data_IF_307739595563
#
_entry.id   IF_307739595563
#
_cell.length_a   1.000
_cell.length_b   1.000
_cell.length_c   1.000
_cell.angle_alpha   90.00
_cell.angle_beta   90.00
_cell.angle_gamma   90.00
#
_symmetry.space_group_name_H-M   'P 1'
#
loop_
_entity.id
_entity.type
_entity.pdbx_description
1 polymer ?
#
# COMPACT_ATOMS: atom_id res chain seq x y z
N UNK A 1 -17.77 41.71 -84.17
CA UNK A 1 -17.14 41.64 -83.04
C UNK A 1 -17.61 42.25 -81.54
N UNK A 2 -17.56 41.77 -80.40
CA UNK A 2 -16.86 40.51 -80.20
C UNK A 2 -17.82 40.04 -79.64
N UNK A 3 -17.70 38.53 -79.52
CA UNK A 3 -17.95 37.67 -78.71
C UNK A 3 -17.82 37.34 -77.41
N UNK A 4 -18.12 37.58 -75.77
CA UNK A 4 -17.11 37.87 -74.91
C UNK A 4 -16.91 36.33 -74.76
N UNK A 5 -15.69 35.95 -75.18
CA UNK A 5 -15.00 35.23 -74.86
C UNK A 5 -14.80 35.52 -72.82
N UNK A 6 -14.40 34.24 -72.41
CA UNK A 6 -14.26 34.06 -70.91
C UNK A 6 -14.49 34.85 -70.00
N UNK A 7 -15.80 34.54 -69.01
CA UNK A 7 -15.83 34.89 -67.54
C UNK A 7 -15.99 33.60 -66.45
N UNK A 8 -15.18 33.34 -66.02
CA UNK A 8 -15.16 32.99 -64.76
C UNK A 8 -15.69 30.98 -64.57
N UNK A 9 -14.89 30.77 -65.62
CA UNK A 9 -15.04 28.94 -65.29
C UNK A 9 -13.84 28.22 -64.50
N UNK A 10 -13.23 28.91 -64.47
CA UNK A 10 -11.83 28.19 -63.22
C UNK A 10 -11.87 28.24 -61.74
N UNK A 11 -12.79 29.17 -61.06
CA UNK A 11 -12.68 29.36 -59.94
C UNK A 11 -13.85 27.99 -59.22
N UNK A 12 -13.24 27.68 -58.23
CA UNK A 12 -14.73 26.93 -57.75
C UNK A 12 -15.69 27.50 -56.95
N UNK A 13 -16.79 27.07 -57.26
CA UNK A 13 -18.16 27.46 -57.15
C UNK A 13 -18.31 27.43 -55.52
N UNK A 14 -18.78 28.82 -54.78
CA UNK A 14 -18.88 28.60 -53.99
C UNK A 14 -19.40 27.93 -52.91
N UNK A 15 -19.09 26.95 -52.01
CA UNK A 15 -19.57 26.01 -51.34
C UNK A 15 -20.58 26.14 -50.66
N UNK A 16 -22.28 25.79 -50.80
CA UNK A 16 -23.47 26.06 -50.54
C UNK A 16 -23.30 26.45 -48.73
N UNK A 17 -23.68 27.08 -48.02
CA UNK A 17 -23.73 26.94 -46.53
C UNK A 17 -23.51 25.80 -46.06
N UNK A 18 -22.84 25.18 -45.32
CA UNK A 18 -22.51 23.79 -43.89
C UNK A 18 -24.35 23.97 -43.49
N UNK A 19 -24.61 22.84 -43.57
CA UNK A 19 -25.90 22.77 -43.11
C UNK A 19 -25.60 22.13 -41.28
N UNK A 20 -24.33 21.88 -40.72
CA UNK A 20 -23.99 21.91 -39.63
C UNK A 20 -23.07 22.73 -39.01
N UNK A 21 -23.70 23.28 -38.18
CA UNK A 21 -23.25 24.20 -37.38
C UNK A 21 -21.53 24.11 -36.89
N UNK A 22 -20.66 25.00 -37.05
CA UNK A 22 -19.53 24.81 -36.51
C UNK A 22 -19.51 24.28 -35.23
N UNK A 23 -18.57 23.68 -34.52
CA UNK A 23 -18.44 23.52 -32.97
C UNK A 23 -17.75 24.56 -32.50
N UNK A 24 -16.85 25.57 -33.17
CA UNK A 24 -15.79 26.47 -33.39
C UNK A 24 -16.11 27.39 -32.45
N UNK A 25 -17.56 28.32 -32.15
CA UNK A 25 -17.69 29.02 -31.29
C UNK A 25 -19.13 28.42 -30.37
N UNK A 26 -18.44 27.74 -28.86
CA UNK A 26 -19.47 27.29 -28.51
C UNK A 26 -20.53 27.95 -27.39
N UNK A 27 -20.35 29.32 -27.21
CA UNK A 27 -21.30 30.14 -27.20
C UNK A 27 -22.45 30.72 -28.16
N UNK A 28 -22.21 30.77 -29.07
CA UNK A 28 -23.13 30.75 -29.94
C UNK A 28 -24.53 29.35 -30.30
N UNK A 29 -24.32 28.71 -29.95
CA UNK A 29 -25.35 26.85 -29.76
C UNK A 29 -25.87 27.34 -28.13
N UNK A 30 -27.32 26.88 -28.82
CA UNK A 30 -28.48 26.38 -27.59
C UNK A 30 -27.49 26.12 -26.36
N UNK A 31 -28.03 25.91 -25.47
CA UNK A 31 -27.58 25.23 -24.22
C UNK A 31 -27.44 23.90 -24.02
N UNK A 32 -28.97 22.98 -24.76
CA UNK A 32 -29.14 22.07 -25.03
C UNK A 32 -28.00 21.31 -26.23
N UNK A 33 -27.75 21.75 -27.58
CA UNK A 33 -27.26 21.72 -28.64
C UNK A 33 -25.48 21.45 -28.21
N UNK A 34 -25.17 22.38 -27.02
CA UNK A 34 -24.02 22.66 -26.83
C UNK A 34 -23.54 21.24 -25.56
N UNK A 35 -25.00 20.88 -24.68
CA UNK A 35 -24.64 20.13 -23.55
C UNK A 35 -24.61 18.35 -24.52
N UNK A 36 -25.48 18.35 -25.51
CA UNK A 36 -25.32 17.36 -26.52
C UNK A 36 -24.12 17.41 -27.40
N UNK A 37 -23.47 18.25 -28.02
CA UNK A 37 -22.54 17.99 -28.80
C UNK A 37 -21.09 17.97 -27.95
N UNK A 38 -21.14 18.22 -26.79
CA UNK A 38 -20.12 18.23 -25.42
C UNK A 38 -20.47 16.77 -24.62
N UNK A 39 -21.27 16.78 -25.03
CA UNK A 39 -21.37 14.83 -23.98
C UNK A 39 -21.78 15.57 -22.69
N UNK A 40 -22.25 16.29 -22.39
CA UNK A 40 -22.52 16.71 -20.78
C UNK A 40 -23.41 16.19 -19.92
N UNK A 41 -24.53 15.72 -21.02
CA UNK A 41 -25.62 15.01 -20.74
C UNK A 41 -25.12 13.51 -19.99
N UNK A 42 -23.91 13.27 -19.54
CA UNK A 42 -23.23 11.91 -19.08
C UNK A 42 -24.27 11.19 -18.19
N UNK A 43 -25.27 11.57 -17.44
CA UNK A 43 -26.14 11.09 -16.86
C UNK A 43 -25.38 10.66 -15.31
N UNK A 44 -26.33 9.43 -14.71
CA UNK A 44 -25.22 9.07 -13.37
C UNK A 44 -24.10 8.12 -13.84
N UNK A 45 -22.93 8.34 -13.55
CA UNK A 45 -21.70 7.75 -13.91
C UNK A 45 -21.75 6.24 -13.70
N UNK A 46 -21.60 5.44 -14.80
CA UNK A 46 -21.48 3.95 -15.07
C UNK A 46 -20.19 3.48 -14.72
N UNK A 47 -20.24 2.27 -14.31
CA UNK A 47 -19.12 1.43 -14.23
C UNK A 47 -19.06 0.51 -14.43
N UNK A 48 -18.66 -0.66 -15.45
CA UNK A 48 -18.60 -2.22 -15.94
C UNK A 48 -16.92 -2.98 -15.17
N UNK A 49 -17.52 -3.44 -14.41
CA UNK A 49 -16.31 -4.34 -14.00
C UNK A 49 -17.08 -5.61 -13.48
N UNK A 50 -16.25 -6.46 -14.38
CA UNK A 50 -16.07 -8.20 -14.84
C UNK A 50 -17.62 -8.42 -15.11
N UNK A 51 -17.89 -7.66 -15.77
CA UNK A 51 -19.28 -8.17 -16.90
C UNK A 51 -20.31 -7.58 -15.79
N UNK A 52 -20.04 -6.97 -14.49
CA UNK A 52 -21.14 -5.98 -14.00
C UNK A 52 -21.73 -4.61 -14.02
N UNK A 53 -22.95 -4.37 -14.31
CA UNK A 53 -22.79 -2.22 -14.45
C UNK A 53 -23.22 -1.99 -12.82
N UNK A 54 -22.13 -1.02 -12.59
CA UNK A 54 -22.24 -0.18 -11.25
C UNK A 54 -22.86 1.15 -11.34
N UNK A 55 -23.65 1.60 -10.96
CA UNK A 55 -24.04 3.23 -10.93
C UNK A 55 -23.54 3.56 -9.55
N UNK A 56 -23.24 5.02 -9.54
CA UNK A 56 -22.71 5.63 -8.24
C UNK A 56 -23.65 6.60 -8.31
N UNK A 57 -24.36 6.07 -6.58
CA UNK A 57 -25.05 6.92 -6.25
C UNK A 57 -24.82 7.41 -4.78
N UNK A 58 -25.32 8.53 -4.57
CA UNK A 58 -24.85 8.83 -3.06
C UNK A 58 -23.70 8.56 -2.38
N UNK A 59 -22.29 8.61 -3.32
CA UNK A 59 -21.14 8.21 -2.46
C UNK A 59 -21.51 6.45 -2.89
N UNK A 60 -22.08 5.83 -2.78
CA UNK A 60 -21.97 4.39 -2.94
C UNK A 60 -21.71 3.74 -4.18
N UNK A 61 -21.94 2.34 -4.81
CA UNK A 61 -21.78 1.62 -5.78
C UNK A 61 -22.76 0.73 -5.81
N UNK A 62 -23.75 1.20 -6.68
CA UNK A 62 -25.24 0.08 -6.68
C UNK A 62 -25.53 -0.58 -7.93
N UNK A 63 -24.80 -2.16 -7.77
CA UNK A 63 -25.07 -2.85 -9.07
C UNK A 63 -26.64 -3.07 -9.50
N UNK A 64 -26.52 -2.52 -10.92
CA UNK A 64 -27.97 -2.08 -11.77
C UNK A 64 -29.06 -3.90 -12.01
N UNK A 65 -28.28 -4.41 -11.93
CA UNK A 65 -29.03 -5.94 -12.38
C UNK A 65 -28.68 -7.07 -11.10
N UNK A 66 -29.99 -7.36 -10.43
CA UNK A 66 -30.58 -8.62 -10.15
C UNK A 66 -29.28 -9.68 -9.19
N UNK A 67 -28.16 -9.27 -9.20
CA UNK A 67 -27.03 -10.16 -8.28
C UNK A 67 -26.44 -9.52 -7.01
N UNK A 68 -26.97 -9.69 -6.12
CA UNK A 68 -26.79 -9.14 -4.30
C UNK A 68 -25.78 -10.00 -4.07
N UNK A 69 -25.21 -11.12 -4.71
CA UNK A 69 -23.95 -11.98 -4.44
C UNK A 69 -22.86 -11.25 -4.93
N UNK A 70 -22.49 -10.05 -6.21
CA UNK A 70 -21.37 -9.53 -6.14
C UNK A 70 -21.33 -8.67 -4.91
N UNK A 71 -21.95 -8.02 -3.83
CA UNK A 71 -21.71 -7.57 -3.15
C UNK A 71 -21.35 -8.20 -1.83
N UNK A 72 -22.07 -9.17 -1.65
CA UNK A 72 -21.85 -10.48 -0.56
C UNK A 72 -20.73 -11.11 -0.78
N UNK A 73 -20.21 -11.57 -1.65
CA UNK A 73 -18.93 -12.33 -1.64
C UNK A 73 -17.44 -10.81 -2.02
N UNK A 74 -17.82 -10.15 -2.30
CA UNK A 74 -16.97 -9.04 -1.79
C UNK A 74 -16.65 -8.52 -0.69
N UNK A 75 -18.02 -8.60 -0.11
CA UNK A 75 -17.85 -8.33 1.35
C UNK A 75 -17.04 -9.50 2.00
N UNK A 76 -17.49 -10.55 1.84
CA UNK A 76 -16.87 -12.22 2.53
C UNK A 76 -15.34 -12.28 2.01
N UNK A 77 -14.65 -11.38 1.06
CA UNK A 77 -13.17 -11.00 0.47
C UNK A 77 -12.49 -10.44 1.45
N UNK A 78 -13.56 -9.07 1.63
CA UNK A 78 -12.64 -8.54 1.98
C UNK A 78 -12.56 -8.71 4.10
N UNK A 79 -13.51 -9.41 4.64
CA UNK A 79 -13.86 -9.98 5.70
C UNK A 79 -12.50 -11.18 6.26
N UNK A 80 -12.28 -12.09 4.86
CA UNK A 80 -11.47 -12.84 5.05
C UNK A 80 -9.94 -12.57 4.58
N UNK A 81 -9.75 -11.21 3.86
CA UNK A 81 -8.21 -10.54 4.19
C UNK A 81 -8.33 -9.59 5.32
N UNK A 82 -8.92 -9.10 6.50
CA UNK A 82 -8.89 -9.00 7.56
C UNK A 82 -8.36 -9.76 8.34
N UNK A 83 -9.02 -10.65 8.55
CA UNK A 83 -8.52 -11.88 9.50
C UNK A 83 -7.72 -12.31 9.15
N UNK A 84 -7.03 -12.51 7.83
CA UNK A 84 -5.55 -12.89 7.63
C UNK A 84 -4.50 -11.92 7.76
N UNK A 85 -4.87 -10.92 7.75
CA UNK A 85 -4.15 -9.85 8.45
C UNK A 85 -3.86 -10.18 9.70
N UNK A 86 -5.16 -9.69 10.46
CA UNK A 86 -5.40 -9.94 11.84
C UNK A 86 -3.83 -11.46 12.61
N UNK A 87 -4.38 -12.49 11.69
CA UNK A 87 -3.40 -13.65 12.64
C UNK A 87 -2.32 -13.86 11.90
N UNK A 88 -1.77 -13.06 10.78
CA UNK A 88 -0.95 -13.00 10.63
C UNK A 88 0.25 -12.07 11.26
N UNK A 89 -0.50 -11.00 12.07
CA UNK A 89 -0.07 -10.06 12.83
C UNK A 89 0.21 -10.53 14.19
N UNK A 90 -0.90 -11.45 14.70
CA UNK A 90 -0.84 -12.05 16.32
C UNK A 90 0.76 -12.79 16.13
N UNK A 91 0.38 -13.44 14.96
CA UNK A 91 1.30 -14.79 14.74
C UNK A 91 3.25 -14.08 14.85
N UNK A 92 3.55 -13.04 13.84
CA UNK A 92 4.29 -12.12 14.04
C UNK A 92 4.85 -11.57 15.45
N UNK A 93 3.81 -11.00 16.27
CA UNK A 93 3.92 -10.87 17.86
C UNK A 93 4.51 -11.43 18.71
N UNK A 94 3.95 -12.71 18.41
CA UNK A 94 4.01 -14.03 19.39
C UNK A 94 5.62 -14.27 19.00
N UNK A 95 5.71 -14.53 17.48
CA UNK A 95 7.41 -15.25 17.42
C UNK A 95 8.30 -13.94 17.68
N UNK A 96 7.49 -12.77 18.13
CA UNK A 96 8.53 -12.09 18.22
C UNK A 96 8.85 -11.84 20.22
N UNK A 97 7.98 -12.09 20.10
CA UNK A 97 8.00 -12.15 22.02
C UNK A 97 8.24 -13.46 22.51
N UNK A 98 8.77 -14.45 21.87
CA UNK A 98 9.25 -15.74 21.64
C UNK A 98 10.65 -15.48 21.74
N UNK A 99 10.86 -14.82 20.49
CA UNK A 99 12.26 -14.64 20.14
C UNK A 99 13.18 -13.51 21.38
N UNK A 100 12.34 -12.94 21.58
CA UNK A 100 12.66 -11.92 22.94
C UNK A 100 12.89 -12.30 24.46
N UNK A 101 12.33 -13.27 24.53
CA UNK A 101 12.56 -14.28 25.80
C UNK A 101 13.88 -15.14 25.68
N UNK A 102 13.84 -15.70 24.65
CA UNK A 102 15.19 -16.63 23.99
C UNK A 102 16.07 -15.81 24.37
N UNK A 103 16.31 -14.81 23.89
CA UNK A 103 17.65 -13.69 23.72
C UNK A 103 17.86 -13.60 25.56
N UNK A 104 16.61 -13.15 26.35
CA UNK A 104 17.12 -12.75 27.61
C UNK A 104 18.18 -14.40 27.89
N UNK A 105 16.86 -15.14 28.42
CA UNK A 105 17.29 -16.42 29.19
C UNK A 105 18.91 -16.59 28.37
N UNK A 106 19.72 -16.65 27.15
CA UNK A 106 20.78 -16.63 26.90
C UNK A 106 21.75 -15.38 27.55
N UNK A 107 21.46 -14.72 27.46
CA UNK A 107 22.07 -13.23 27.88
C UNK A 107 22.22 -13.63 30.11
N UNK A 108 21.15 -14.31 30.64
CA UNK A 108 21.20 -14.83 31.71
C UNK A 108 22.26 -15.61 31.83
N UNK A 109 22.10 -16.72 31.03
CA UNK A 109 23.26 -17.92 30.60
C UNK A 109 24.64 -17.54 30.55
N UNK A 110 24.66 -17.12 29.55
CA UNK A 110 26.51 -16.26 29.22
C UNK A 110 26.60 -15.32 30.69
N UNK A 111 25.57 -14.69 31.17
CA UNK A 111 25.95 -13.76 32.44
C UNK A 111 26.45 -14.80 33.73
N UNK A 112 25.62 -16.14 34.09
CA UNK A 112 26.44 -17.23 34.60
C UNK A 112 27.91 -17.40 34.52
N UNK A 113 28.02 -17.74 33.38
CA UNK A 113 29.21 -18.38 32.76
C UNK A 113 30.23 -17.54 33.14
N UNK A 114 29.90 -16.40 32.80
CA UNK A 114 31.19 -15.03 32.80
C UNK A 114 31.18 -14.86 34.27
N UNK A 115 30.60 -14.93 35.11
CA UNK A 115 30.64 -15.06 36.52
C UNK A 115 31.43 -16.12 36.61
N UNK A 116 31.16 -17.51 36.65
CA UNK A 116 31.85 -18.52 36.77
C UNK A 116 33.38 -18.41 36.30
N UNK A 117 33.65 -17.83 35.05
CA UNK A 117 34.76 -17.44 34.65
C UNK A 117 35.52 -15.85 35.06
N UNK A 118 35.82 -15.86 36.25
CA UNK A 118 36.18 -15.35 36.99
C UNK A 118 38.03 -15.15 36.39
N UNK A 119 38.40 -13.67 35.77
CA UNK A 119 39.85 -13.81 35.18
C UNK A 119 40.81 -14.22 36.22
N UNK A 120 42.04 -15.37 35.86
CA UNK A 120 43.09 -15.08 37.05
C UNK A 120 43.39 -14.08 37.87
N UNK A 121 43.95 -13.21 37.33
CA UNK A 121 43.91 -11.73 37.28
C UNK A 121 43.32 -11.09 38.58
N UNK A 122 41.84 -11.24 38.69
CA UNK A 122 40.93 -10.51 39.57
C UNK A 122 40.50 -11.88 40.87
N UNK A 123 40.78 -12.96 40.30
CA UNK A 123 40.98 -14.26 41.48
C UNK A 123 42.33 -12.99 42.13
N UNK A 124 43.26 -13.12 41.91
CA UNK A 124 44.54 -12.72 42.86
C UNK A 124 44.19 -11.80 42.92
N UNK A 125 43.70 -10.79 42.46
CA UNK A 125 44.02 -9.08 43.27
C UNK A 125 42.44 -9.61 44.57
N UNK A 126 41.36 -10.12 43.99
CA UNK A 126 40.67 -10.34 45.56
C UNK A 126 40.71 -10.63 46.38
N UNK A 127 41.52 -11.61 46.29
CA UNK A 127 43.07 -12.52 47.52
C UNK A 127 43.56 -11.79 47.96
N UNK A 128 44.63 -10.45 47.12
CA UNK A 128 45.06 -9.60 47.75
C UNK A 128 44.42 -8.54 48.59
N UNK A 129 43.16 -8.16 48.72
CA UNK A 129 43.02 -7.18 49.49
C UNK A 129 42.10 -7.73 50.57
N UNK A 130 41.98 -9.42 50.43
CA UNK A 130 41.66 -9.63 51.86
C UNK A 130 42.69 -9.66 53.13
N UNK A 131 41.98 -9.48 54.53
CA UNK A 131 42.63 -9.72 56.08
C UNK A 131 43.72 -10.52 56.10
N UNK A 132 44.95 -10.30 56.39
CA UNK A 132 45.94 -11.58 56.35
C UNK A 132 45.23 -13.04 56.97
N UNK A 133 44.69 -12.64 58.34
CA UNK A 133 44.20 -14.35 58.71
C UNK A 133 42.98 -14.79 58.08
N UNK A 134 42.89 -14.89 57.09
CA UNK A 134 41.77 -15.07 56.08
C UNK A 134 42.55 -15.68 54.61
N UNK A 135 43.97 -15.54 54.35
CA UNK A 135 45.24 -16.31 53.58
C UNK A 135 45.05 -17.82 53.59
N UNK A 136 44.99 -18.52 54.50
CA UNK A 136 45.35 -19.67 54.53
C UNK A 136 44.64 -20.66 53.67
N UNK A 137 45.05 -21.92 52.67
CA UNK A 137 44.61 -22.65 52.16
C UNK A 137 45.14 -22.83 50.80
N UNK A 138 45.86 -21.93 50.31
CA UNK A 138 45.63 -22.01 48.77
C UNK A 138 46.92 -21.96 48.31
N UNK A 139 48.33 -22.79 49.24
CA UNK A 139 49.48 -22.33 48.72
C UNK A 139 50.00 -23.82 48.63
N UNK A 140 48.68 -24.74 48.70
CA UNK A 140 49.21 -26.40 48.84
C UNK A 140 48.38 -27.02 47.48
N UNK A 141 47.87 -26.34 46.81
CA UNK A 141 46.93 -26.57 45.28
C UNK A 141 47.84 -26.32 44.00
N UNK A 142 48.48 -24.67 44.52
CA UNK A 142 49.29 -24.16 43.17
C UNK A 142 51.17 -25.07 43.12
N UNK A 143 50.96 -26.18 44.47
CA UNK A 143 52.79 -26.25 43.83
C UNK A 143 52.37 -28.24 43.69
N UNK A 144 51.38 -28.35 43.21
CA UNK A 144 50.83 -29.57 42.74
C UNK A 144 49.94 -29.89 41.55
N UNK A 145 49.75 -29.57 40.72
CA UNK A 145 49.09 -29.76 39.02
C UNK A 145 50.07 -29.07 38.27
#
# INVERSE_FOLDING_TARGET
MPVRLFGNTLGPKKTPPRKSASLSNPHDLDRSTREVALGLGYGTPTMNLVGQSLKFENGQRIAETGISGGVDRREEANNLLRLKVDGLRDMLSETAAESRLMEKELEELKSISRRRKKHPEDICQEQREKPIRQRRGMWLTVFCS
#
